data_IF_023432970726
#
_entry.id   IF_023432970726
#
_cell.length_a   1.000
_cell.length_b   1.000
_cell.length_c   1.000
_cell.angle_alpha   90.00
_cell.angle_beta   90.00
_cell.angle_gamma   90.00
#
_symmetry.space_group_name_H-M   'P 1'
#
loop_
_entity.id
_entity.type
_entity.pdbx_description
1 polymer ?
#
# COMPACT_ATOMS: atom_id res chain seq x y z
N UNK A 1 34.98 -16.84 -2.64
CA UNK A 1 33.54 -16.06 -2.74
C UNK A 1 32.70 -16.38 -1.66
N UNK A 2 32.54 -16.35 -0.33
CA UNK A 2 31.87 -16.51 0.68
C UNK A 2 30.25 -16.68 0.41
N UNK A 3 29.79 -17.70 0.60
CA UNK A 3 28.16 -16.95 0.72
C UNK A 3 27.58 -15.99 1.91
N UNK A 4 27.12 -14.92 1.71
CA UNK A 4 26.70 -13.83 2.50
C UNK A 4 25.90 -14.60 3.29
N UNK A 5 26.13 -14.55 4.62
CA UNK A 5 25.88 -15.12 5.81
C UNK A 5 24.03 -14.57 6.16
N UNK A 6 23.54 -15.36 6.07
CA UNK A 6 22.02 -15.56 5.86
C UNK A 6 21.87 -14.11 7.14
N UNK A 7 21.47 -13.50 7.46
CA UNK A 7 20.91 -12.71 8.56
C UNK A 7 19.36 -12.92 8.71
N UNK A 8 19.44 -13.87 9.15
CA UNK A 8 17.91 -14.42 9.72
C UNK A 8 17.80 -12.77 10.55
N UNK A 9 16.49 -12.49 10.16
CA UNK A 9 15.69 -10.76 10.52
C UNK A 9 15.35 -11.73 11.92
N UNK A 10 15.53 -10.14 12.86
CA UNK A 10 15.29 -10.55 14.14
C UNK A 10 13.88 -10.24 14.45
N UNK A 11 12.79 -11.15 14.67
CA UNK A 11 11.12 -10.26 14.34
C UNK A 11 11.09 -8.71 14.70
N UNK A 12 10.26 -8.80 14.51
CA UNK A 12 9.69 -7.24 14.51
C UNK A 12 9.09 -7.05 15.77
N UNK A 13 9.83 -6.43 16.94
CA UNK A 13 9.68 -6.17 18.44
C UNK A 13 8.10 -5.02 18.42
N UNK A 14 7.47 -5.01 19.12
CA UNK A 14 6.35 -3.90 19.34
C UNK A 14 6.97 -2.50 19.80
N UNK A 15 8.44 -2.22 20.23
CA UNK A 15 9.70 -1.27 20.07
C UNK A 15 9.37 -0.61 18.56
N UNK A 16 9.84 -1.63 17.91
CA UNK A 16 10.60 -1.77 16.34
C UNK A 16 8.96 -0.87 15.30
N UNK A 17 7.99 -1.85 15.80
CA UNK A 17 6.68 -1.51 15.07
C UNK A 17 6.23 0.29 15.65
N UNK A 18 6.02 0.36 16.94
CA UNK A 18 5.82 1.53 17.34
C UNK A 18 6.92 3.08 16.72
N UNK A 19 7.78 2.13 16.76
CA UNK A 19 8.81 3.51 16.32
C UNK A 19 8.85 3.69 14.60
N UNK A 20 8.54 2.75 13.83
CA UNK A 20 8.17 2.76 12.78
C UNK A 20 6.78 3.67 12.92
N UNK A 21 6.27 3.19 13.06
CA UNK A 21 4.81 4.19 12.69
C UNK A 21 4.94 5.40 13.30
N UNK A 22 5.75 5.89 14.63
CA UNK A 22 6.05 6.95 14.80
C UNK A 22 6.67 7.79 13.67
N UNK A 23 7.60 7.21 12.84
CA UNK A 23 8.50 7.86 12.04
C UNK A 23 7.72 8.20 10.74
N UNK A 24 7.06 7.41 10.14
CA UNK A 24 5.59 7.41 9.12
C UNK A 24 4.30 8.80 9.26
N UNK A 25 4.04 8.27 10.79
CA UNK A 25 3.54 9.60 11.11
C UNK A 25 3.72 10.96 11.07
N UNK A 26 5.43 11.24 11.44
CA UNK A 26 6.06 12.18 11.44
C UNK A 26 6.23 12.83 10.19
N UNK A 27 6.52 11.96 9.29
CA UNK A 27 6.85 12.23 7.72
C UNK A 27 5.23 12.98 7.13
N UNK A 28 4.08 11.81 7.12
CA UNK A 28 3.13 11.99 6.61
C UNK A 28 2.60 13.99 7.04
N UNK A 29 2.98 13.85 8.30
CA UNK A 29 2.34 15.57 9.04
C UNK A 29 4.01 16.33 8.55
N UNK A 30 4.69 16.23 7.69
CA UNK A 30 5.72 17.41 7.42
C UNK A 30 5.05 17.58 6.10
N UNK A 31 4.04 17.14 5.32
CA UNK A 31 3.66 17.12 3.74
C UNK A 31 2.70 18.15 4.37
N UNK A 32 3.07 19.86 4.21
CA UNK A 32 2.06 20.92 4.05
C UNK A 32 2.17 21.68 2.77
N UNK A 33 1.43 23.25 2.53
CA UNK A 33 1.19 23.03 1.44
C UNK A 33 2.41 23.87 0.36
N UNK A 34 3.29 24.12 1.55
CA UNK A 34 4.59 24.70 0.99
C UNK A 34 5.84 23.37 0.40
N UNK A 35 5.54 22.19 0.93
CA UNK A 35 6.58 20.35 0.10
C UNK A 35 5.60 20.66 -0.68
N UNK A 36 4.19 20.62 -0.87
CA UNK A 36 3.24 19.96 -2.24
C UNK A 36 3.34 21.06 -3.00
N UNK A 37 3.72 22.02 -3.19
CA UNK A 37 4.29 23.25 -4.03
C UNK A 37 5.86 23.21 -4.59
N UNK A 38 6.60 22.85 -3.63
CA UNK A 38 8.02 22.82 -4.11
C UNK A 38 8.03 21.33 -4.76
N UNK A 39 6.89 20.48 -4.40
CA UNK A 39 7.03 19.32 -5.49
C UNK A 39 6.52 19.30 -6.73
N UNK A 40 5.43 20.28 -6.86
CA UNK A 40 5.10 20.63 -8.56
C UNK A 40 5.49 21.48 -9.05
N UNK A 41 6.62 22.31 -8.24
CA UNK A 41 7.53 23.25 -9.45
C UNK A 41 8.65 22.33 -9.53
N UNK A 42 9.27 21.08 -9.27
CA UNK A 42 10.11 20.40 -9.32
C UNK A 42 9.69 19.94 -10.46
N UNK A 43 8.49 18.88 -10.29
CA UNK A 43 7.64 18.18 -11.39
C UNK A 43 8.19 18.27 -12.52
N UNK A 44 7.28 20.25 -12.97
CA UNK A 44 6.97 21.23 -13.87
C UNK A 44 8.81 21.32 -14.14
N UNK A 45 9.51 21.79 -13.53
CA UNK A 45 11.21 21.65 -14.17
C UNK A 45 11.78 20.64 -14.83
N UNK A 46 11.53 19.41 -14.51
CA UNK A 46 12.11 18.14 -15.10
C UNK A 46 11.29 18.11 -16.66
N UNK A 47 10.00 18.62 -16.38
CA UNK A 47 9.37 18.43 -17.96
C UNK A 47 9.71 19.71 -19.09
N UNK A 48 9.87 20.92 -18.36
CA UNK A 48 10.29 22.08 -19.13
C UNK A 48 11.86 21.64 -19.52
N UNK A 49 12.78 20.70 -18.83
CA UNK A 49 13.88 20.56 -19.11
C UNK A 49 13.56 19.52 -20.81
N UNK A 50 12.90 19.13 -20.77
CA UNK A 50 12.75 17.93 -22.34
C UNK A 50 12.37 18.75 -23.45
N UNK A 51 13.11 18.09 -24.73
CA UNK A 51 13.40 19.19 -25.54
C UNK A 51 12.13 19.13 -26.19
N UNK A 52 12.10 20.20 -27.24
CA UNK A 52 10.69 21.27 -27.58
C UNK A 52 9.87 20.17 -28.50
N UNK A 53 10.40 19.70 -29.10
CA UNK A 53 9.88 19.18 -30.67
C UNK A 53 9.07 17.82 -30.31
N UNK A 54 8.99 17.40 -29.07
CA UNK A 54 7.73 16.44 -28.68
C UNK A 54 7.73 16.18 -26.79
N UNK A 55 7.34 17.22 -26.00
CA UNK A 55 7.04 16.34 -25.04
C UNK A 55 6.45 15.73 -24.53
N UNK A 56 5.99 14.37 -24.00
CA UNK A 56 5.03 13.52 -23.89
C UNK A 56 4.57 13.48 -22.18
N UNK A 57 2.70 13.41 -22.19
CA UNK A 57 3.13 13.68 -20.50
C UNK A 57 4.16 11.87 -20.47
N UNK A 58 4.24 11.01 -20.71
CA UNK A 58 5.30 10.12 -20.51
C UNK A 58 6.52 10.03 -20.28
N UNK A 59 7.04 11.44 -21.17
CA UNK A 59 8.54 11.86 -20.59
C UNK A 59 8.62 12.69 -19.93
N UNK A 60 7.45 13.20 -19.08
CA UNK A 60 7.69 13.98 -17.81
C UNK A 60 7.43 12.76 -16.52
N UNK A 61 6.64 12.08 -16.92
CA UNK A 61 6.89 10.60 -15.66
C UNK A 61 7.67 10.50 -15.90
N UNK A 62 8.74 9.44 -17.35
CA UNK A 62 9.89 8.72 -16.95
C UNK A 62 10.67 9.65 -16.07
N UNK A 63 11.07 11.03 -16.64
CA UNK A 63 12.32 11.39 -16.07
C UNK A 63 11.77 12.27 -14.42
N UNK A 64 10.22 11.99 -14.00
CA UNK A 64 10.23 11.94 -12.76
C UNK A 64 10.83 10.62 -11.96
N UNK A 65 9.78 9.62 -12.24
CA UNK A 65 10.34 8.20 -11.88
C UNK A 65 11.85 8.52 -11.69
N UNK A 66 12.82 8.81 -12.56
CA UNK A 66 13.96 8.63 -12.74
C UNK A 66 14.89 9.67 -11.47
N UNK A 67 14.39 10.62 -11.30
CA UNK A 67 14.51 11.71 -10.39
C UNK A 67 14.56 11.50 -8.88
N UNK A 68 13.28 10.49 -8.99
CA UNK A 68 12.82 9.82 -7.68
C UNK A 68 13.93 9.14 -7.34
N UNK A 69 14.35 8.04 -8.25
CA UNK A 69 15.22 6.92 -7.75
C UNK A 69 14.03 6.00 -6.90
N UNK A 70 13.03 5.31 -7.15
CA UNK A 70 11.57 4.57 -6.02
C UNK A 70 12.51 3.81 -6.15
N UNK A 71 13.81 2.79 -6.29
CA UNK A 71 14.78 1.71 -6.14
C UNK A 71 15.15 1.60 -5.06
N UNK A 72 15.51 3.50 -4.36
CA UNK A 72 16.28 3.51 -2.98
C UNK A 72 15.47 4.39 -2.20
N UNK A 73 14.29 4.27 -2.41
CA UNK A 73 13.06 4.12 -1.76
C UNK A 73 12.06 3.31 -0.72
N UNK A 74 13.01 2.14 -0.96
CA UNK A 74 12.59 1.14 -0.64
C UNK A 74 11.27 0.27 -0.97
N UNK A 75 10.02 0.67 0.04
CA UNK A 75 9.09 0.49 -0.20
C UNK A 75 7.84 1.51 -0.03
N UNK A 76 7.14 1.27 -1.32
CA UNK A 76 5.87 2.08 -1.70
C UNK A 76 4.91 1.38 -1.21
N UNK A 77 4.02 2.34 -0.60
CA UNK A 77 2.83 2.11 0.48
C UNK A 77 1.24 3.15 -0.23
N UNK A 78 0.76 2.11 -0.64
CA UNK A 78 -0.50 2.44 -1.13
C UNK A 78 -2.05 2.37 -0.60
N UNK A 79 -2.62 3.21 0.45
CA UNK A 79 -3.98 3.11 1.10
C UNK A 79 -4.96 3.11 -0.09
N UNK A 80 -5.97 2.50 -0.13
CA UNK A 80 -7.21 2.36 -0.63
C UNK A 80 -8.44 1.71 0.20
N UNK A 81 -8.23 2.23 1.52
CA UNK A 81 -9.27 2.13 2.86
C UNK A 81 -10.49 3.13 2.14
N UNK A 82 -10.12 3.93 2.07
CA UNK A 82 -11.12 5.29 1.70
C UNK A 82 -11.72 5.44 0.18
N UNK A 83 -11.28 4.45 -0.67
CA UNK A 83 -11.76 4.20 -2.25
C UNK A 83 -12.98 4.35 -1.93
N UNK A 84 -13.93 4.88 -2.95
CA UNK A 84 -15.35 4.94 -3.14
C UNK A 84 -15.22 3.29 -3.79
N UNK A 85 -16.25 2.66 -3.40
CA UNK A 85 -16.50 0.93 -3.97
C UNK A 85 -17.84 1.38 -4.84
N UNK A 86 -18.31 1.85 -5.92
CA UNK A 86 -18.75 1.66 -6.41
C UNK A 86 -20.34 0.25 -6.44
N UNK A 87 -21.77 0.78 -6.28
CA UNK A 87 -22.67 -0.26 -6.45
C UNK A 87 -23.28 -0.02 -7.75
N UNK A 88 -23.17 -1.15 -8.23
CA UNK A 88 -23.91 -1.03 -9.95
C UNK A 88 -25.68 -1.25 -9.77
N UNK A 89 -25.90 -2.06 -8.63
CA UNK A 89 -27.11 -2.24 -8.44
C UNK A 89 -27.46 -3.30 -8.88
N UNK A 90 -26.42 -4.53 -9.57
CA UNK A 90 -27.06 -5.48 -10.29
C UNK A 90 -27.53 -6.32 -9.99
N UNK A 91 -28.67 -6.94 -10.02
CA UNK A 91 -29.77 -7.79 -9.63
C UNK A 91 -29.21 -9.36 -9.24
N UNK A 92 -28.78 -9.72 -7.90
CA UNK A 92 -28.60 -10.88 -8.01
C UNK A 92 -27.28 -11.41 -7.49
N UNK A 93 -26.18 -10.35 -7.47
CA UNK A 93 -24.99 -10.23 -6.52
C UNK A 93 -24.89 -10.51 -5.29
N UNK A 94 -26.22 -10.48 -4.75
CA UNK A 94 -26.04 -10.92 -2.98
C UNK A 94 -25.10 -12.17 -2.75
N UNK A 95 -24.26 -12.40 -2.71
CA UNK A 95 -23.71 -13.26 -1.75
C UNK A 95 -23.89 -13.41 -0.25
N UNK A 96 -24.57 -14.35 0.15
CA UNK A 96 -24.74 -14.86 1.57
C UNK A 96 -25.12 -13.94 2.45
N UNK A 97 -26.16 -14.11 2.69
CA UNK A 97 -26.55 -13.59 4.65
C UNK A 97 -25.68 -14.52 5.23
N UNK A 98 -24.57 -14.11 6.27
CA UNK A 98 -24.17 -14.55 6.85
C UNK A 98 -25.63 -14.39 8.70
N UNK A 99 -25.55 -15.72 9.18
CA UNK A 99 -26.29 -15.96 9.73
C UNK A 99 -26.82 -15.40 10.90
N UNK A 100 -27.72 -14.43 10.83
CA UNK A 100 -28.87 -13.08 11.53
C UNK A 100 -28.62 -12.04 11.21
N UNK A 101 -27.72 -11.54 10.60
CA UNK A 101 -27.46 -9.84 10.11
C UNK A 101 -28.15 -9.18 9.23
N UNK A 102 -29.14 -8.40 9.35
CA UNK A 102 -29.95 -7.17 8.61
C UNK A 102 -28.82 -6.71 7.66
N UNK A 103 -29.33 -6.52 6.90
CA UNK A 103 -28.60 -5.24 5.61
C UNK A 103 -27.24 -5.45 4.74
N UNK A 104 -26.65 -6.14 4.66
CA UNK A 104 -25.52 -6.39 3.65
C UNK A 104 -25.53 -5.96 2.46
N UNK A 105 -26.01 -4.54 2.18
CA UNK A 105 -26.04 -3.69 0.89
C UNK A 105 -26.33 -4.74 -0.45
N UNK A 106 -27.19 -4.93 -1.22
CA UNK A 106 -27.06 -4.56 -2.61
C UNK A 106 -26.43 -4.52 -3.76
N UNK A 107 -25.49 -5.30 -4.18
CA UNK A 107 -24.94 -4.52 -5.01
C UNK A 107 -23.55 -4.32 -5.15
N UNK A 108 -23.46 -4.31 -4.23
CA UNK A 108 -21.45 -3.80 -3.50
C UNK A 108 -21.08 -4.97 -3.96
N UNK A 109 -19.31 -4.82 -4.38
CA UNK A 109 -18.73 -6.22 -4.55
C UNK A 109 -17.99 -6.57 -3.37
N UNK A 110 -17.88 -7.44 -2.98
CA UNK A 110 -17.21 -7.99 -1.85
C UNK A 110 -15.87 -7.65 -1.08
N UNK A 111 -14.85 -8.05 -2.04
CA UNK A 111 -13.58 -6.93 -2.29
C UNK A 111 -13.05 -6.22 -3.55
N UNK A 112 -12.19 -5.78 -3.72
CA UNK A 112 -12.33 -4.40 -4.82
C UNK A 112 -10.09 -4.95 -4.20
N UNK A 113 -9.56 -5.79 -5.48
CA UNK A 113 -8.26 -5.50 -6.06
C UNK A 113 -7.75 -5.03 -7.29
N UNK A 114 -6.22 -4.85 -6.89
CA UNK A 114 -5.68 -4.75 -8.13
C UNK A 114 -5.37 -5.80 -8.70
N UNK A 115 -5.60 -5.68 -9.79
CA UNK A 115 -5.47 -6.89 -11.24
C UNK A 115 -4.08 -7.51 -11.25
N UNK A 116 -2.73 -6.68 -10.85
CA UNK A 116 -1.55 -6.93 -10.92
C UNK A 116 -0.54 -5.68 -11.04
N UNK A 117 0.71 -6.41 -9.42
CA UNK A 117 1.69 -5.04 -9.40
C UNK A 117 2.56 -5.55 -9.95
N UNK A 118 3.34 -5.11 -10.91
CA UNK A 118 4.53 -4.81 -11.54
C UNK A 118 5.86 -4.31 -11.15
N UNK A 119 5.14 -4.11 -9.79
CA UNK A 119 6.47 -2.92 -9.04
C UNK A 119 6.85 -3.45 -7.70
N UNK A 120 8.16 -4.44 -7.99
CA UNK A 120 8.50 -4.88 -6.70
C UNK A 120 8.84 -3.75 -5.53
N UNK A 121 8.72 -4.31 -4.33
CA UNK A 121 8.82 -2.97 -3.71
C UNK A 121 7.11 -3.04 -2.77
N UNK A 122 6.50 -3.15 -3.94
CA UNK A 122 4.87 -1.97 -3.98
C UNK A 122 3.92 -3.18 -2.81
N UNK A 123 3.54 -2.24 -1.67
CA UNK A 123 2.12 -2.92 -1.34
C UNK A 123 0.82 -1.95 -0.96
N UNK A 124 0.18 -2.65 -0.98
CA UNK A 124 -1.30 -2.24 -0.76
C UNK A 124 -2.35 -2.47 0.03
N UNK A 125 -2.89 -1.55 0.52
CA UNK A 125 -4.12 -1.75 1.77
C UNK A 125 -5.21 -2.00 0.99
N UNK A 126 -5.79 -2.87 0.63
CA UNK A 126 -7.11 -2.98 -0.07
C UNK A 126 -8.23 -3.22 1.26
N UNK A 127 -9.90 -2.50 0.67
CA UNK A 127 -11.12 -2.66 1.41
C UNK A 127 -11.49 -3.95 1.30
N UNK A 128 -12.38 -4.46 2.38
CA UNK A 128 -12.96 -5.49 2.27
C UNK A 128 -14.69 -4.54 2.44
N UNK A 129 -15.52 -5.34 2.21
CA UNK A 129 -17.02 -5.40 2.42
C UNK A 129 -16.91 -5.38 3.67
N UNK A 130 -17.75 -4.57 4.55
CA UNK A 130 -18.27 -4.06 5.73
C UNK A 130 -16.68 -3.55 6.75
N UNK A 131 -15.24 -3.65 6.61
CA UNK A 131 -14.27 -2.59 6.62
C UNK A 131 -14.59 -1.87 6.76
N UNK A 132 -14.40 -0.92 8.25
CA UNK A 132 -14.67 0.37 8.61
C UNK A 132 -13.58 0.34 9.22
N UNK A 133 -12.66 2.03 8.71
CA UNK A 133 -11.78 2.40 10.02
C UNK A 133 -11.73 2.90 11.04
N UNK A 134 -11.39 0.98 12.02
CA UNK A 134 -11.43 1.51 13.74
C UNK A 134 -12.31 0.47 13.78
N UNK A 135 -13.03 -0.26 13.64
CA UNK A 135 -13.58 -1.67 14.32
C UNK A 135 -12.52 -2.69 13.97
N UNK A 136 -12.81 -3.57 15.01
CA UNK A 136 -12.12 -4.25 15.73
C UNK A 136 -12.73 -5.95 14.94
N UNK A 137 -13.56 -5.66 13.98
CA UNK A 137 -14.03 -6.32 12.74
C UNK A 137 -12.92 -6.15 11.29
N UNK A 138 -12.44 -5.20 11.37
CA UNK A 138 -11.83 -4.94 9.81
C UNK A 138 -10.78 -5.45 9.83
N UNK A 139 -11.29 -6.65 8.43
CA UNK A 139 -10.69 -7.17 7.65
C UNK A 139 -9.99 -6.32 6.33
N UNK A 140 -8.75 -6.17 6.10
CA UNK A 140 -8.21 -5.44 5.49
C UNK A 140 -7.51 -6.84 4.83
N UNK A 141 -7.43 -6.21 3.16
CA UNK A 141 -6.16 -7.31 2.75
C UNK A 141 -5.43 -6.37 2.37
N UNK A 142 -4.25 -6.82 2.35
CA UNK A 142 -2.61 -6.48 1.92
C UNK A 142 -2.28 -7.37 0.61
N UNK A 143 -2.27 -6.34 -0.36
CA UNK A 143 -1.62 -7.08 -1.44
C UNK A 143 0.22 -6.20 -1.50
N UNK A 144 1.12 -7.49 -1.06
CA UNK A 144 2.94 -6.94 -1.59
C UNK A 144 3.36 -7.51 -3.01
N UNK A 145 3.81 -6.59 -3.66
CA UNK A 145 4.89 -7.55 -4.78
C UNK A 145 6.12 -7.59 -4.02
N UNK A 146 6.81 -8.54 -3.91
CA UNK A 146 8.04 -9.18 -3.93
C UNK A 146 8.75 -10.20 -4.71
N UNK A 147 9.94 -10.19 -4.31
CA UNK A 147 10.76 -11.32 -4.72
C UNK A 147 10.08 -12.89 -3.91
N UNK A 148 10.04 -14.17 -4.48
CA UNK A 148 9.36 -15.28 -3.62
C UNK A 148 10.41 -15.18 -2.62
N UNK A 149 11.68 -15.11 -2.57
CA UNK A 149 12.42 -15.21 -1.37
C UNK A 149 11.79 -14.39 0.00
N UNK A 150 11.55 -13.16 -0.69
CA UNK A 150 11.02 -12.36 0.02
C UNK A 150 10.10 -12.42 0.99
N UNK A 151 8.83 -13.17 0.10
CA UNK A 151 7.70 -13.06 0.34
C UNK A 151 7.62 -14.21 1.70
N UNK A 152 8.38 -15.24 1.18
CA UNK A 152 8.31 -16.47 2.19
C UNK A 152 8.95 -16.05 3.06
N UNK A 153 9.80 -14.97 3.69
CA UNK A 153 10.32 -14.83 4.94
C UNK A 153 9.79 -13.46 5.55
N UNK A 154 8.54 -12.98 4.95
CA UNK A 154 7.49 -12.36 5.33
C UNK A 154 6.63 -12.74 6.11
N UNK A 155 6.32 -14.25 5.33
CA UNK A 155 5.04 -14.72 5.64
C UNK A 155 5.73 -15.77 7.56
N UNK A 156 6.87 -15.97 7.62
CA UNK A 156 7.41 -16.46 8.42
C UNK A 156 7.39 -15.28 9.59
N UNK A 157 7.81 -13.86 9.44
CA UNK A 157 8.05 -13.07 10.11
C UNK A 157 6.71 -12.46 11.00
N UNK A 158 5.63 -12.67 9.58
CA UNK A 158 3.78 -12.44 10.15
C UNK A 158 3.53 -13.93 11.15
N UNK A 159 3.83 -14.85 11.23
CA UNK A 159 2.95 -16.01 11.34
C UNK A 159 4.37 -15.36 13.29
N UNK A 160 5.48 -14.81 13.03
CA UNK A 160 5.72 -14.82 14.99
C UNK A 160 5.35 -13.50 15.24
N UNK A 161 4.79 -12.73 14.31
CA UNK A 161 4.08 -11.23 15.14
C UNK A 161 2.71 -11.89 15.48
N UNK A 162 2.23 -12.81 14.76
CA UNK A 162 0.78 -13.05 15.09
C UNK A 162 0.89 -13.66 16.57
N UNK A 163 1.64 -14.63 17.09
CA UNK A 163 2.37 -15.38 18.46
C UNK A 163 1.84 -13.80 19.65
N UNK A 164 2.68 -12.33 19.32
CA UNK A 164 2.60 -11.17 19.76
C UNK A 164 1.60 -10.57 20.08
N UNK A 165 0.65 -10.59 19.28
CA UNK A 165 -0.79 -9.71 18.57
C UNK A 165 -1.66 -10.73 19.69
N UNK A 166 -1.66 -11.56 19.35
CA UNK A 166 -2.53 -12.35 20.51
C UNK A 166 -2.32 -12.77 21.49
N UNK A 167 -1.75 -11.48 22.75
CA UNK A 167 -1.84 -10.90 24.00
C UNK A 167 -2.23 -9.97 24.14
N UNK A 168 -3.77 -9.45 23.96
CA UNK A 168 -4.42 -8.74 24.54
C UNK A 168 -5.74 -8.71 24.93
#
# INVERSE_FOLDING_TARGET
>A
MQPAAERRACPPTTQTIATAALRIRQAINSVDDAYIRRRFNFAASLCAKQTPAHVSPGDCGAALHRALDPARAGVDCSSWIDFPVTDFRIPGTTTMTTDGGQDGGEGRPAWVRKTYSANPGAVNVLPRRGGTKGSDEDEWEVLVAAAEVDVERMVEGMEECRGFVGVV
#
